data_IF_364245849099
#
_entry.id   IF_364245849099
#
_cell.length_a   1.000
_cell.length_b   1.000
_cell.length_c   1.000
_cell.angle_alpha   90.00
_cell.angle_beta   90.00
_cell.angle_gamma   90.00
#
_symmetry.space_group_name_H-M   'P 1'
#
loop_
_entity.id
_entity.type
_entity.pdbx_description
1 polymer ?
#
# COMPACT_ATOMS: atom_id res chain seq x y z
N UNK A 1 -11.71 3.37 -0.70
CA UNK A 1 -10.94 3.48 -1.85
C UNK A 1 -12.06 3.05 -3.21
N UNK A 2 -11.97 3.71 -4.44
CA UNK A 2 -12.83 2.93 -5.48
C UNK A 2 -11.98 1.82 -6.55
N UNK A 3 -12.66 0.76 -6.87
CA UNK A 3 -11.99 0.18 -7.66
C UNK A 3 -11.17 0.58 -9.10
N UNK A 4 -11.63 2.28 -9.51
CA UNK A 4 -11.27 2.84 -10.50
C UNK A 4 -9.75 3.51 -9.74
N UNK A 5 -10.03 3.90 -8.79
CA UNK A 5 -8.61 4.34 -7.90
C UNK A 5 -7.37 3.31 -7.59
N UNK A 6 -7.96 2.31 -7.71
CA UNK A 6 -7.03 1.12 -6.94
C UNK A 6 -6.34 0.68 -8.20
N UNK A 7 -7.18 0.59 -9.40
CA UNK A 7 -6.53 0.44 -10.87
C UNK A 7 -5.32 1.34 -10.82
N UNK A 8 -6.27 2.76 -10.89
CA UNK A 8 -5.06 3.50 -11.57
C UNK A 8 -3.73 3.85 -10.66
N UNK A 9 -3.99 3.27 -9.33
CA UNK A 9 -2.99 3.20 -8.32
C UNK A 9 -1.93 1.97 -8.84
N UNK A 10 -2.23 0.95 -9.05
CA UNK A 10 -1.82 -0.47 -9.49
C UNK A 10 -1.07 0.24 -10.89
N UNK A 11 -1.90 0.54 -11.84
CA UNK A 11 -0.95 0.92 -13.14
C UNK A 11 0.39 1.93 -12.86
N UNK A 12 -0.07 3.12 -12.28
CA UNK A 12 1.07 3.92 -11.56
C UNK A 12 2.47 3.26 -10.93
N UNK A 13 2.31 1.94 -9.96
CA UNK A 13 3.08 1.43 -9.55
C UNK A 13 3.78 0.64 -10.43
N UNK A 14 3.15 -0.07 -11.41
CA UNK A 14 3.37 -0.78 -12.30
C UNK A 14 4.62 -0.24 -13.18
N UNK A 15 4.06 0.91 -14.04
CA UNK A 15 4.41 1.76 -14.41
C UNK A 15 6.13 1.97 -14.11
N UNK A 16 6.38 2.71 -12.79
CA UNK A 16 7.52 2.60 -12.03
C UNK A 16 8.70 1.40 -11.79
N UNK A 17 8.18 0.13 -12.67
CA UNK A 17 8.63 -0.91 -11.86
C UNK A 17 9.28 -1.47 -13.38
N UNK A 18 10.44 -0.69 -13.80
CA UNK A 18 10.88 -0.82 -15.06
C UNK A 18 12.24 -2.05 -14.91
N UNK A 19 12.69 -1.87 -13.93
CA UNK A 19 13.77 -3.04 -13.94
C UNK A 19 13.91 -4.73 -13.16
N UNK A 20 12.40 -5.11 -12.78
CA UNK A 20 11.92 -6.18 -12.62
C UNK A 20 11.66 -7.08 -13.48
N UNK A 21 11.92 -8.38 -13.44
CA UNK A 21 11.60 -9.46 -14.08
C UNK A 21 10.01 -9.84 -13.98
N UNK A 22 9.32 -9.54 -12.77
CA UNK A 22 8.10 -9.57 -11.80
C UNK A 22 8.11 -8.82 -10.78
N UNK A 23 6.51 -7.75 -11.22
CA UNK A 23 6.43 -7.04 -9.88
C UNK A 23 5.16 -7.74 -9.49
N UNK A 24 4.61 -7.51 -8.50
CA UNK A 24 3.42 -7.69 -8.06
C UNK A 24 2.73 -6.43 -7.13
N UNK A 25 1.83 -5.98 -7.21
CA UNK A 25 1.31 -4.73 -6.14
C UNK A 25 0.06 -5.32 -5.42
N UNK A 26 0.10 -5.19 -4.25
CA UNK A 26 -0.99 -5.30 -3.53
C UNK A 26 -1.58 -4.08 -2.71
N UNK A 27 -3.08 -3.71 -2.85
CA UNK A 27 -3.52 -2.60 -2.70
C UNK A 27 -4.56 -2.61 -1.48
N UNK A 28 -4.37 -2.12 0.07
CA UNK A 28 -5.47 -2.60 0.99
C UNK A 28 -5.78 -1.56 1.38
N UNK A 29 -7.20 -1.38 1.19
CA UNK A 29 -7.45 -0.24 1.78
C UNK A 29 -8.68 -0.40 2.87
N UNK A 30 -8.75 -0.06 4.20
CA UNK A 30 -9.74 -0.99 5.61
C UNK A 30 -10.11 0.52 6.11
N UNK A 31 -11.37 0.13 6.38
CA UNK A 31 -12.03 1.59 7.56
C UNK A 31 -11.83 0.78 8.92
N UNK A 32 -11.43 0.98 9.75
CA UNK A 32 -12.09 0.37 11.26
C UNK A 32 -13.19 1.74 12.38
N UNK A 33 -13.85 1.76 12.54
CA UNK A 33 -13.99 2.50 13.76
C UNK A 33 -14.07 2.17 15.22
N UNK A 34 -14.00 2.69 16.34
CA UNK A 34 -14.15 2.32 17.69
C UNK A 34 -15.21 3.83 18.07
N UNK A 35 -16.38 2.80 18.98
CA UNK A 35 -17.10 3.68 19.73
C UNK A 35 -16.93 3.41 21.52
N UNK A 36 -16.63 4.24 22.33
CA UNK A 36 -16.71 3.78 24.05
C UNK A 36 -17.78 4.53 24.87
N UNK A 37 -18.11 3.80 25.91
CA UNK A 37 -19.04 3.84 26.71
C UNK A 37 -18.75 3.78 27.88
N UNK A 38 -19.34 4.72 28.36
CA UNK A 38 -19.20 5.18 30.29
C UNK A 38 -20.81 5.89 30.86
N UNK A 39 -21.27 4.87 31.90
CA UNK A 39 -22.18 5.44 32.23
C UNK A 39 -23.93 5.47 31.57
N UNK A 40 -23.58 4.39 30.67
CA UNK A 40 -24.67 4.15 29.93
C UNK A 40 -24.62 5.22 28.70
N UNK A 41 -23.24 6.21 28.32
CA UNK A 41 -22.99 6.86 27.70
C UNK A 41 -22.21 6.98 26.64
N UNK A 42 -21.87 7.34 25.11
CA UNK A 42 -21.19 7.28 24.19
C UNK A 42 -19.85 8.46 24.80
N UNK A 43 -18.97 8.11 25.17
CA UNK A 43 -17.94 9.05 25.44
C UNK A 43 -16.67 9.59 24.22
N UNK A 44 -16.58 8.50 23.40
CA UNK A 44 -15.77 8.97 22.34
C UNK A 44 -15.90 7.96 21.19
N UNK A 45 -16.29 8.70 19.85
CA UNK A 45 -16.51 7.78 18.60
C UNK A 45 -15.15 8.37 17.77
N UNK A 46 -15.18 7.11 16.80
CA UNK A 46 -14.31 7.67 15.74
C UNK A 46 -13.97 6.54 14.87
N UNK A 47 -13.35 7.22 13.80
CA UNK A 47 -13.08 6.19 12.47
C UNK A 47 -11.47 6.99 11.76
N UNK A 48 -10.67 5.86 11.83
CA UNK A 48 -9.98 5.54 10.73
C UNK A 48 -10.11 4.72 9.18
N UNK A 49 -9.59 5.41 8.03
CA UNK A 49 -9.51 4.84 6.76
C UNK A 49 -7.78 4.79 6.45
N UNK A 50 -7.37 3.70 6.54
CA UNK A 50 -6.14 3.67 5.93
C UNK A 50 -6.01 2.84 4.60
N UNK A 51 -4.72 3.37 3.63
CA UNK A 51 -4.71 2.70 2.30
C UNK A 51 -3.28 2.09 2.34
N UNK A 52 -2.77 0.85 2.14
CA UNK A 52 -1.42 0.55 2.11
C UNK A 52 -1.39 -0.24 0.94
N UNK A 53 -0.18 0.16 0.15
CA UNK A 53 0.63 -0.65 -0.77
C UNK A 53 1.60 -1.46 -0.37
N UNK A 54 1.63 -2.50 -0.98
CA UNK A 54 2.71 -3.60 -0.59
C UNK A 54 3.20 -3.98 -2.42
N UNK A 55 4.38 -3.65 -2.92
CA UNK A 55 4.98 -3.51 -3.70
C UNK A 55 6.02 -5.01 -3.34
N UNK A 56 5.91 -5.92 -4.12
CA UNK A 56 6.76 -6.89 -4.56
C UNK A 56 7.74 -7.66 -5.61
N UNK A 57 8.88 -7.22 -6.03
CA UNK A 57 9.86 -7.24 -6.60
C UNK A 57 10.58 -9.03 -6.82
N UNK A 58 10.48 -9.36 -7.96
CA UNK A 58 11.21 -10.61 -7.96
C UNK A 58 12.57 -10.28 -9.33
N UNK A 59 13.41 -11.04 -8.87
CA UNK A 59 14.41 -10.60 -9.48
C UNK A 59 15.33 -12.17 -9.85
N UNK A 60 15.22 -12.65 -11.11
CA UNK A 60 15.60 -13.72 -10.96
C UNK A 60 14.86 -14.89 -9.83
N UNK A 61 16.02 -15.75 -9.26
CA UNK A 61 14.89 -16.43 -8.17
C UNK A 61 15.17 -15.53 -6.74
N UNK A 62 15.54 -14.61 -6.56
CA UNK A 62 15.43 -13.80 -5.22
C UNK A 62 14.06 -13.00 -5.17
N UNK A 63 13.40 -12.11 -4.41
CA UNK A 63 12.15 -11.66 -3.89
C UNK A 63 12.00 -11.21 -2.56
N UNK A 64 11.89 -9.74 -2.91
CA UNK A 64 11.43 -9.34 -1.56
C UNK A 64 9.95 -8.10 -2.20
N UNK A 65 9.79 -7.63 -0.66
CA UNK A 65 8.77 -6.63 -0.84
C UNK A 65 9.13 -5.18 0.18
N UNK A 66 8.74 -4.27 -0.31
CA UNK A 66 8.45 -3.06 0.64
C UNK A 66 6.64 -2.51 0.47
N UNK A 67 6.56 -1.59 1.33
CA UNK A 67 5.16 -1.18 1.81
C UNK A 67 5.21 0.20 2.17
N UNK A 68 4.08 1.12 1.82
CA UNK A 68 3.83 2.59 1.95
C UNK A 68 2.14 2.62 1.69
N UNK A 69 2.10 3.14 3.06
CA UNK A 69 0.56 4.19 3.05
C UNK A 69 0.31 5.94 2.07
N UNK A 70 1.49 6.02 2.22
CA UNK A 70 1.71 7.37 1.47
C UNK A 70 2.14 7.30 0.03
N UNK A 71 0.85 7.84 -0.84
CA UNK A 71 0.08 7.52 -2.01
C UNK A 71 0.58 8.42 -3.27
N UNK A 72 1.37 8.83 -2.40
CA UNK A 72 2.20 9.67 -3.78
C UNK A 72 3.21 9.77 -4.98
N UNK A 73 3.58 9.59 -5.45
CA UNK A 73 4.32 9.81 -6.74
C UNK A 73 5.99 9.27 -5.96
N UNK A 74 6.43 10.07 -5.14
CA UNK A 74 8.00 9.80 -4.77
C UNK A 74 8.23 8.66 -3.84
N UNK A 75 6.98 8.49 -3.03
CA UNK A 75 6.85 7.72 -2.16
C UNK A 75 6.44 6.03 -2.61
N UNK A 76 5.58 6.53 -3.57
CA UNK A 76 5.35 5.04 -4.65
C UNK A 76 6.92 4.43 -5.20
N UNK A 77 7.75 5.37 -5.96
CA UNK A 77 8.83 5.33 -6.18
C UNK A 77 9.99 4.67 -5.81
N UNK A 78 10.10 5.29 -4.47
CA UNK A 78 11.46 4.71 -3.29
C UNK A 78 10.61 3.63 -3.15
N UNK A 79 9.20 3.31 -2.69
CA UNK A 79 8.62 1.94 -1.73
C UNK A 79 9.16 0.88 -3.05
N UNK A 80 9.34 1.10 -4.65
CA UNK A 80 9.22 0.16 -5.60
C UNK A 80 10.89 -0.21 -5.59
N UNK A 81 11.98 1.16 -5.71
CA UNK A 81 13.27 1.11 -5.86
C UNK A 81 13.55 0.43 -4.11
N UNK A 82 13.35 0.63 -3.24
CA UNK A 82 13.40 -0.35 -1.63
C UNK A 82 13.28 -1.92 -2.32
N UNK A 83 11.99 -2.34 -3.05
CA UNK A 83 11.83 -3.48 -3.37
C UNK A 83 12.91 -4.21 -3.92
N UNK A 84 13.36 -3.81 -4.76
CA UNK A 84 14.00 -3.72 -5.91
C UNK A 84 15.64 -4.28 -5.45
N UNK A 85 15.84 -3.19 -4.66
CA UNK A 85 17.27 -2.81 -3.86
C UNK A 85 17.24 -4.35 -2.81
N UNK A 86 16.30 -4.70 -2.48
CA UNK A 86 16.57 -5.87 -1.34
C UNK A 86 16.20 -7.24 -2.21
N UNK A 87 15.74 -7.01 -3.45
CA UNK A 87 15.81 -8.47 -4.48
C UNK A 87 16.75 -8.57 -5.38
N UNK A 88 17.54 -7.69 -5.39
CA UNK A 88 19.41 -7.37 -5.88
C UNK A 88 20.01 -8.36 -4.94
#
# INVERSE_FOLDING_TARGET
>A
MTRAEAKALADRVLALSKSADQTRVNIASTWSGNTRFADASITTSGGITDTSVTVTVTIGRRRASASTNVLDDASLKRTVELAAQLAR
#
